data_IF_395808442541
#
_entry.id   IF_395808442541
#
_cell.length_a   1.000
_cell.length_b   1.000
_cell.length_c   1.000
_cell.angle_alpha   90.00
_cell.angle_beta   90.00
_cell.angle_gamma   90.00
#
_symmetry.space_group_name_H-M   'P 1'
#
loop_
_entity.id
_entity.type
_entity.pdbx_description
1 polymer ?
#
# COMPACT_ATOMS: atom_id res chain seq x y z
N UNK A 1 -79.76 32.59 19.27
CA UNK A 1 -79.33 31.86 17.97
C UNK A 1 -78.72 32.65 16.79
N UNK A 2 -77.23 32.67 16.83
CA UNK A 2 -76.69 33.88 16.24
C UNK A 2 -76.04 32.69 15.33
N UNK A 3 -76.85 32.52 13.88
CA UNK A 3 -75.93 32.40 12.63
C UNK A 3 -74.84 32.87 12.20
N UNK A 4 -73.93 32.10 12.06
CA UNK A 4 -72.41 32.34 11.69
C UNK A 4 -72.21 31.59 10.12
N UNK A 5 -72.11 32.22 8.70
CA UNK A 5 -72.33 31.99 7.60
C UNK A 5 -70.46 31.30 7.96
N UNK A 6 -70.47 30.16 6.73
CA UNK A 6 -68.92 29.27 6.69
C UNK A 6 -68.43 30.31 5.46
N UNK A 7 -67.08 29.98 5.79
CA UNK A 7 -65.65 30.44 4.75
C UNK A 7 -65.27 30.20 3.65
N UNK A 8 -65.43 30.71 2.54
CA UNK A 8 -65.11 30.17 1.88
C UNK A 8 -63.71 29.06 1.48
N UNK A 9 -63.89 28.22 0.90
CA UNK A 9 -62.79 27.17 0.17
C UNK A 9 -61.64 27.77 -0.77
N UNK A 10 -60.56 27.81 0.56
CA UNK A 10 -59.44 28.33 0.04
C UNK A 10 -58.43 27.08 -0.82
N UNK A 11 -58.63 27.72 -2.29
CA UNK A 11 -57.64 26.95 -3.27
C UNK A 11 -56.64 26.71 -3.01
N UNK A 12 -56.02 25.86 -2.52
CA UNK A 12 -55.05 24.60 -2.58
C UNK A 12 -54.15 24.87 -3.95
N UNK A 13 -53.09 25.20 -4.50
CA UNK A 13 -52.50 25.40 -5.31
C UNK A 13 -51.23 24.63 -5.34
N UNK A 14 -50.72 23.50 -5.69
CA UNK A 14 -49.40 22.60 -5.47
C UNK A 14 -48.28 23.42 -5.36
N UNK A 15 -47.95 23.39 -4.83
CA UNK A 15 -46.23 23.73 -4.07
C UNK A 15 -45.15 22.86 -4.74
N UNK A 16 -44.89 23.94 -5.71
CA UNK A 16 -43.75 23.09 -6.69
C UNK A 16 -42.75 22.45 -5.96
N UNK A 17 -42.32 21.30 -5.88
CA UNK A 17 -41.34 20.53 -5.65
C UNK A 17 -39.87 20.95 -6.34
N UNK A 18 -38.70 21.79 -5.74
CA UNK A 18 -37.92 22.24 -6.20
C UNK A 18 -37.01 20.48 -6.14
N UNK A 19 -37.14 20.50 -7.51
CA UNK A 19 -36.11 19.02 -8.04
C UNK A 19 -34.70 19.19 -7.74
N UNK A 20 -34.37 18.65 -6.96
CA UNK A 20 -32.96 18.64 -6.45
C UNK A 20 -31.94 17.98 -7.66
N UNK A 21 -31.31 19.37 -8.49
CA UNK A 21 -30.93 18.85 -9.75
C UNK A 21 -29.54 18.12 -9.36
N UNK A 22 -28.90 17.08 -10.38
CA UNK A 22 -27.74 16.19 -9.50
C UNK A 22 -26.85 17.17 -9.47
N UNK A 23 -25.42 16.94 -8.40
CA UNK A 23 -25.06 17.89 -8.41
C UNK A 23 -23.90 17.13 -9.12
N UNK A 24 -23.05 18.08 -9.93
CA UNK A 24 -22.30 17.66 -11.01
C UNK A 24 -20.62 17.25 -10.49
N UNK A 25 -20.43 15.82 -10.79
CA UNK A 25 -19.44 15.13 -10.47
C UNK A 25 -18.09 16.43 -10.69
N UNK A 26 -17.06 16.48 -9.79
CA UNK A 26 -15.99 17.07 -9.67
C UNK A 26 -15.29 16.22 -10.63
N UNK A 27 -14.42 16.94 -11.74
CA UNK A 27 -13.80 16.60 -12.51
C UNK A 27 -12.13 16.25 -11.68
N UNK A 28 -11.85 14.99 -11.65
CA UNK A 28 -10.81 14.09 -11.44
C UNK A 28 -9.68 13.79 -12.44
N UNK A 29 -8.27 14.25 -11.84
CA UNK A 29 -6.95 13.99 -12.26
C UNK A 29 -6.49 12.43 -13.32
N UNK A 30 -6.36 12.18 -14.40
CA UNK A 30 -6.26 11.70 -15.06
C UNK A 30 -4.91 10.69 -14.37
N UNK A 31 -4.03 11.12 -13.70
CA UNK A 31 -2.80 10.35 -13.26
C UNK A 31 -3.16 9.97 -11.67
N UNK A 32 -3.16 10.88 -10.75
CA UNK A 32 -3.50 10.36 -9.36
C UNK A 32 -5.04 10.44 -8.98
N UNK A 33 -5.91 10.26 -9.48
CA UNK A 33 -7.68 10.03 -9.88
C UNK A 33 -8.12 11.24 -8.52
N UNK A 34 -7.33 11.81 -8.08
CA UNK A 34 -7.92 13.32 -6.73
C UNK A 34 -8.96 14.20 -7.95
N UNK A 35 -9.68 14.72 -7.04
CA UNK A 35 -10.28 15.86 -7.55
C UNK A 35 -9.47 16.86 -8.01
N UNK A 36 -9.91 17.78 -9.17
CA UNK A 36 -8.48 18.55 -9.77
C UNK A 36 -8.10 19.50 -8.39
N UNK A 37 -9.03 20.03 -7.44
CA UNK A 37 -8.69 20.85 -6.86
C UNK A 37 -7.85 20.55 -5.75
N UNK A 38 -7.93 18.94 -5.03
CA UNK A 38 -6.83 18.65 -4.02
C UNK A 38 -5.51 17.23 -4.98
N UNK A 39 -5.55 17.74 -6.39
CA UNK A 39 -4.61 16.93 -7.20
C UNK A 39 -3.14 16.83 -6.15
N UNK A 40 -2.93 16.52 -6.00
CA UNK A 40 -1.23 15.74 -5.87
C UNK A 40 -0.38 15.59 -6.71
N UNK A 41 -0.48 15.68 -7.78
CA UNK A 41 0.83 15.38 -8.81
C UNK A 41 2.10 16.14 -8.97
N UNK A 42 1.52 17.67 -8.68
CA UNK A 42 2.48 19.08 -8.26
C UNK A 42 3.03 18.42 -7.20
N UNK A 43 3.36 17.23 -6.17
CA UNK A 43 4.25 16.90 -5.61
C UNK A 43 4.91 15.56 -6.10
N UNK A 44 4.81 15.04 -6.68
CA UNK A 44 5.14 13.78 -7.41
C UNK A 44 6.79 14.11 -7.69
N UNK A 45 7.65 12.90 -6.79
CA UNK A 45 8.55 13.62 -7.30
C UNK A 45 9.55 11.69 -7.88
N UNK A 46 9.90 11.32 -9.08
CA UNK A 46 10.27 9.96 -9.71
C UNK A 46 11.41 9.60 -9.02
N UNK A 47 12.00 8.92 -8.44
CA UNK A 47 12.48 8.29 -7.62
C UNK A 47 13.02 7.17 -8.01
N UNK A 48 14.30 6.51 -8.42
CA UNK A 48 14.29 5.22 -8.89
C UNK A 48 14.93 4.71 -8.06
N UNK A 49 14.55 3.19 -7.21
CA UNK A 49 15.41 2.62 -6.05
C UNK A 49 16.02 1.21 -6.34
N UNK A 50 17.10 1.07 -6.10
CA UNK A 50 17.25 -0.66 -6.44
C UNK A 50 16.68 -1.24 -5.45
N UNK A 51 16.03 -1.14 -4.49
CA UNK A 51 15.52 -2.47 -3.73
C UNK A 51 13.73 -2.69 -4.17
N UNK A 52 13.37 -2.78 -4.98
CA UNK A 52 11.48 -3.41 -5.17
C UNK A 52 11.08 -2.71 -3.85
N UNK A 53 9.67 -2.40 -3.98
CA UNK A 53 9.02 -2.23 -2.82
C UNK A 53 7.43 -2.57 -3.51
N UNK A 54 7.05 -3.18 -2.40
CA UNK A 54 6.34 -4.21 -2.19
C UNK A 54 4.64 -3.59 -1.45
N UNK A 55 3.93 -2.95 -1.21
CA UNK A 55 2.56 -2.31 -0.47
C UNK A 55 1.32 -3.07 -0.58
N UNK A 56 1.03 -3.90 0.22
CA UNK A 56 -0.06 -4.93 0.70
C UNK A 56 -0.90 -3.81 1.66
N UNK A 57 -1.90 -3.06 0.53
CA UNK A 57 -3.16 -1.92 0.92
C UNK A 57 -4.15 -3.11 1.65
N UNK A 58 -4.35 -2.51 2.63
CA UNK A 58 -6.31 -2.87 3.05
C UNK A 58 -7.05 -2.48 2.43
N UNK A 59 -8.30 -2.79 1.54
CA UNK A 59 -9.11 -2.56 1.30
C UNK A 59 -9.88 -1.07 1.81
N UNK A 60 -10.45 -1.11 2.99
CA UNK A 60 -11.24 -0.31 3.72
C UNK A 60 -9.91 1.08 3.63
N UNK A 61 -8.58 0.96 3.27
CA UNK A 61 -7.96 2.42 2.98
C UNK A 61 -8.06 2.99 1.40
N UNK A 62 -8.22 1.97 0.51
CA UNK A 62 -8.37 2.23 -0.71
C UNK A 62 -9.06 3.13 -1.22
N UNK A 63 -10.40 3.48 -0.12
CA UNK A 63 -11.41 4.76 -0.34
C UNK A 63 -10.77 6.01 0.53
N UNK A 64 -9.88 5.65 1.45
CA UNK A 64 -9.57 7.09 2.21
C UNK A 64 -8.82 7.65 0.84
N UNK A 65 -9.74 8.80 0.39
CA UNK A 65 -8.65 9.81 -0.33
C UNK A 65 -7.99 10.87 0.58
N UNK A 66 -6.86 10.34 1.20
CA UNK A 66 -5.80 10.90 1.97
C UNK A 66 -4.79 10.32 1.85
N UNK A 67 -4.95 8.42 1.71
CA UNK A 67 -3.31 7.94 1.75
C UNK A 67 -2.04 8.85 1.09
N UNK A 68 -0.84 8.85 1.49
CA UNK A 68 0.54 8.88 1.17
C UNK A 68 1.21 7.84 0.22
N UNK A 69 0.77 6.52 0.20
CA UNK A 69 0.63 5.31 -0.59
C UNK A 69 0.26 5.96 -2.24
N UNK A 70 -0.77 6.76 -2.56
CA UNK A 70 -0.21 7.05 -3.90
C UNK A 70 0.68 8.38 -4.36
N UNK A 71 0.92 9.14 -3.52
CA UNK A 71 1.78 9.87 -3.59
C UNK A 71 3.29 8.61 -4.10
N UNK A 72 3.76 7.63 -3.05
CA UNK A 72 4.18 6.79 -2.83
C UNK A 72 4.55 6.18 -4.06
N UNK A 73 3.21 5.51 -4.93
CA UNK A 73 3.21 4.70 -5.90
C UNK A 73 3.60 5.66 -7.16
N UNK A 74 3.42 6.96 -7.19
CA UNK A 74 3.73 8.20 -8.01
C UNK A 74 5.32 8.31 -8.51
N UNK A 75 6.23 8.25 -6.91
CA UNK A 75 7.05 8.86 -7.09
C UNK A 75 8.15 7.84 -6.98
N UNK A 76 7.83 6.68 -6.26
CA UNK A 76 8.90 5.87 -6.17
C UNK A 76 8.64 4.48 -7.20
N UNK A 77 9.95 4.09 -8.36
CA UNK A 77 10.03 3.00 -9.04
C UNK A 77 11.30 1.58 -8.77
N UNK A 78 10.86 0.59 -8.62
CA UNK A 78 10.08 -0.04 -8.93
C UNK A 78 8.93 -0.27 -7.53
N UNK A 79 7.31 -0.13 -7.77
CA UNK A 79 6.65 0.27 -6.70
C UNK A 79 5.92 -0.65 -7.22
N UNK A 80 5.64 -1.80 -6.66
CA UNK A 80 3.98 -2.87 -6.48
C UNK A 80 2.58 -2.59 -5.36
N UNK A 81 1.21 -2.18 -5.89
CA UNK A 81 0.78 -2.23 -4.76
C UNK A 81 -0.32 -3.29 -5.06
N UNK A 82 -0.52 -3.92 -3.98
CA UNK A 82 -1.90 -4.82 -4.07
C UNK A 82 -2.79 -4.73 -3.07
N UNK A 83 -4.10 -4.99 -3.36
CA UNK A 83 -5.28 -4.41 -2.61
C UNK A 83 -6.14 -5.68 -1.85
N UNK A 84 -6.04 -6.04 -0.09
CA UNK A 84 -6.77 -7.35 -0.02
C UNK A 84 -6.32 -7.35 1.24
N UNK A 85 -7.24 -8.52 1.96
CA UNK A 85 -6.72 -8.50 3.59
C UNK A 85 -6.37 -9.95 3.32
N UNK A 86 -6.93 -10.75 2.60
CA UNK A 86 -6.57 -12.17 2.13
C UNK A 86 -6.12 -12.29 0.91
N UNK A 87 -4.91 -12.91 0.79
CA UNK A 87 -4.26 -13.06 -1.05
C UNK A 87 -3.94 -14.49 -1.64
N UNK A 88 -4.65 -14.44 -2.44
CA UNK A 88 -4.56 -16.02 -3.03
C UNK A 88 -2.97 -15.94 -2.86
N UNK A 89 -2.55 -17.78 -2.18
CA UNK A 89 -1.03 -17.95 -1.69
C UNK A 89 -0.19 -17.93 -3.17
N UNK A 90 -0.61 -18.47 -4.14
CA UNK A 90 0.16 -18.52 -5.40
C UNK A 90 0.44 -16.98 -5.66
N UNK A 91 -0.31 -16.36 -5.92
CA UNK A 91 -0.35 -14.55 -6.53
C UNK A 91 0.78 -14.16 -5.48
N UNK A 92 0.11 -14.48 -4.15
CA UNK A 92 1.34 -13.71 -3.20
C UNK A 92 2.69 -14.18 -3.32
N UNK A 93 2.82 -15.62 -3.24
CA UNK A 93 4.16 -16.46 -3.44
C UNK A 93 4.59 -15.76 -4.34
N UNK A 94 4.17 -15.48 -5.87
CA UNK A 94 5.18 -14.69 -6.97
C UNK A 94 5.67 -12.86 -6.68
N UNK A 95 4.65 -12.44 -6.29
CA UNK A 95 4.68 -11.11 -5.67
C UNK A 95 6.36 -11.22 -4.84
N UNK A 96 6.16 -12.19 -3.50
CA UNK A 96 7.17 -12.13 -2.77
C UNK A 96 8.47 -12.76 -3.52
N UNK A 97 8.17 -13.64 -4.37
CA UNK A 97 9.70 -14.35 -5.50
C UNK A 97 10.13 -13.05 -6.58
N UNK A 98 9.47 -12.14 -6.94
CA UNK A 98 9.73 -11.45 -8.06
C UNK A 98 11.13 -11.73 -7.78
N UNK A 99 11.88 -11.59 -9.49
CA UNK A 99 13.05 -12.33 -9.76
C UNK A 99 14.81 -11.56 -9.19
N UNK A 100 15.42 -12.10 -8.73
CA UNK A 100 16.36 -12.32 -8.62
C UNK A 100 16.63 -11.82 -9.79
N UNK A 101 17.41 -10.16 -10.30
CA UNK A 101 17.84 -10.02 -11.16
C UNK A 101 18.72 -10.72 -11.79
N UNK A 102 18.27 -10.93 -13.05
CA UNK A 102 19.14 -12.35 -13.53
C UNK A 102 20.67 -11.57 -14.01
N UNK A 103 21.87 -11.99 -12.82
CA UNK A 103 23.02 -11.90 -13.51
C UNK A 103 23.83 -13.03 -14.02
N UNK A 104 23.14 -13.37 -15.45
CA UNK A 104 24.03 -13.52 -16.65
C UNK A 104 23.20 -13.84 -17.46
N UNK A 105 23.63 -13.46 -18.60
CA UNK A 105 23.35 -13.36 -20.16
C UNK A 105 23.55 -15.08 -20.40
N UNK A 106 22.21 -15.25 -21.21
CA UNK A 106 21.60 -16.36 -21.73
C UNK A 106 20.88 -16.93 -23.07
N UNK A 107 20.84 -16.05 -23.67
CA UNK A 107 19.99 -16.19 -24.76
C UNK A 107 20.49 -17.27 -25.87
N UNK A 108 19.93 -18.26 -26.70
CA UNK A 108 18.69 -18.85 -26.62
C UNK A 108 18.49 -20.18 -27.52
N UNK A 109 17.40 -20.83 -27.51
CA UNK A 109 17.34 -22.07 -28.60
C UNK A 109 17.29 -23.03 -28.66
N UNK A 110 16.22 -24.21 -28.35
CA UNK A 110 16.05 -25.09 -29.34
C UNK A 110 15.73 -26.46 -28.12
N UNK A 111 14.05 -26.75 -28.00
CA UNK A 111 13.79 -27.87 -28.49
C UNK A 111 14.05 -28.94 -27.60
N UNK A 112 13.11 -30.23 -27.76
CA UNK A 112 11.10 -30.44 -27.84
C UNK A 112 10.86 -30.96 -26.29
N UNK A 113 9.56 -30.56 -26.60
CA UNK A 113 8.65 -31.83 -25.71
C UNK A 113 8.39 -33.00 -26.18
N UNK A 114 8.79 -34.17 -25.09
CA UNK A 114 8.84 -35.48 -25.11
C UNK A 114 8.06 -35.97 -24.19
N UNK A 115 6.45 -36.12 -24.22
CA UNK A 115 5.60 -36.73 -22.85
C UNK A 115 6.02 -38.19 -22.86
N UNK A 116 6.20 -38.97 -22.20
CA UNK A 116 5.39 -40.22 -22.22
C UNK A 116 4.30 -40.45 -21.29
N UNK A 117 2.67 -40.47 -21.08
CA UNK A 117 2.35 -41.82 -20.57
C UNK A 117 2.60 -43.35 -20.29
N UNK A 118 2.13 -43.89 -19.78
CA UNK A 118 1.07 -43.74 -18.54
C UNK A 118 1.11 -44.66 -17.46
N UNK A 119 0.16 -44.54 -15.84
CA UNK A 119 -0.09 -45.83 -15.21
C UNK A 119 -0.65 -45.26 -14.27
N UNK A 120 -2.01 -46.06 -13.66
CA UNK A 120 -2.66 -45.91 -12.43
C UNK A 120 -2.81 -45.67 -11.70
N UNK A 121 -3.72 -45.89 -9.94
CA UNK A 121 -3.75 -45.02 -9.04
C UNK A 121 -3.58 -45.58 -7.46
N UNK A 122 -2.69 -45.31 -6.96
CA UNK A 122 -2.26 -45.76 -5.52
C UNK A 122 -2.83 -44.02 -4.74
N UNK A 123 -3.35 -44.42 -3.56
CA UNK A 123 -3.50 -43.64 -2.79
C UNK A 123 -2.36 -42.92 -1.69
N UNK A 124 -1.96 -41.71 -1.63
CA UNK A 124 -1.50 -41.31 -0.60
C UNK A 124 -1.67 -40.30 -0.23
N UNK A 125 -1.79 -40.00 0.77
CA UNK A 125 -1.59 -39.25 2.04
C UNK A 125 -1.96 -37.41 1.07
N UNK A 126 -2.84 -36.21 2.29
CA UNK A 126 -2.92 -35.10 2.15
C UNK A 126 -1.71 -34.23 1.45
N UNK A 127 -1.88 -33.21 0.35
CA UNK A 127 -0.33 -32.71 0.15
C UNK A 127 0.33 -31.95 1.15
N UNK A 128 1.30 -32.18 1.65
CA UNK A 128 1.71 -31.58 2.25
C UNK A 128 2.26 -30.25 2.40
N UNK A 129 1.54 -29.16 3.15
CA UNK A 129 2.50 -28.10 2.74
C UNK A 129 3.69 -27.33 1.98
N UNK A 130 3.87 -26.63 0.74
CA UNK A 130 5.07 -26.45 0.03
C UNK A 130 6.36 -26.19 1.27
N UNK A 131 7.14 -26.60 1.87
CA UNK A 131 8.34 -26.04 2.48
C UNK A 131 8.75 -24.98 2.11
N UNK A 132 9.04 -23.63 2.51
CA UNK A 132 8.82 -22.88 1.78
C UNK A 132 10.67 -22.26 1.59
N UNK A 133 11.40 -23.45 0.89
CA UNK A 133 12.95 -23.21 0.35
C UNK A 133 13.56 -21.84 -0.60
N UNK A 134 14.68 -21.08 0.11
CA UNK A 134 15.21 -20.18 -0.91
C UNK A 134 14.42 -18.98 -1.21
N UNK A 135 13.47 -19.29 -2.13
CA UNK A 135 12.95 -17.94 -2.91
C UNK A 135 12.59 -16.95 -2.06
N UNK A 136 11.32 -16.99 -0.71
CA UNK A 136 11.75 -15.99 -0.24
C UNK A 136 12.40 -15.44 0.95
N UNK A 137 13.80 -15.69 0.78
CA UNK A 137 14.49 -15.28 1.59
C UNK A 137 15.01 -14.25 1.53
N UNK A 138 14.66 -13.07 0.33
CA UNK A 138 15.04 -11.87 -0.15
C UNK A 138 13.54 -10.84 0.07
N UNK A 139 13.05 -11.60 0.27
CA UNK A 139 11.65 -10.33 1.25
C UNK A 139 11.92 -10.44 2.46
N UNK A 140 11.75 -8.99 2.44
CA UNK A 140 11.99 -8.32 3.91
C UNK A 140 10.70 -7.86 4.48
N UNK A 141 10.12 -7.90 5.66
CA UNK A 141 8.93 -7.38 5.96
C UNK A 141 9.58 -6.09 6.39
N UNK A 142 9.07 -4.80 6.35
CA UNK A 142 8.47 -3.51 7.16
C UNK A 142 7.65 -3.88 8.22
N UNK A 143 7.75 -4.19 10.04
CA UNK A 143 6.81 -4.36 10.56
C UNK A 143 7.61 -4.47 12.25
N UNK A 144 7.25 -4.06 12.75
CA UNK A 144 7.83 -3.99 14.33
C UNK A 144 8.12 -5.58 14.65
N UNK A 145 9.28 -6.44 15.25
CA UNK A 145 9.53 -7.45 15.73
C UNK A 145 8.89 -7.58 17.15
N UNK A 146 8.31 -8.88 17.10
CA UNK A 146 8.41 -9.54 18.91
C UNK A 146 8.94 -10.56 18.89
N UNK A 147 8.85 -11.03 20.37
CA UNK A 147 9.06 -12.46 20.95
C UNK A 147 8.79 -13.02 19.89
N UNK A 148 9.65 -14.13 19.21
CA UNK A 148 8.91 -15.12 18.70
C UNK A 148 8.53 -15.09 17.65
N UNK A 149 9.13 -13.38 16.43
CA UNK A 149 8.90 -13.46 15.08
C UNK A 149 9.97 -14.18 14.20
N UNK A 150 9.83 -14.18 13.23
CA UNK A 150 11.16 -14.40 12.54
C UNK A 150 11.78 -13.32 12.41
N UNK A 151 13.05 -13.02 12.68
CA UNK A 151 13.78 -11.94 12.26
C UNK A 151 14.51 -12.17 11.62
N UNK A 152 15.02 -10.83 10.65
CA UNK A 152 16.89 -11.13 10.30
C UNK A 152 17.76 -10.50 11.36
N UNK A 153 17.72 -11.58 12.14
CA UNK A 153 19.83 -10.97 12.89
C UNK A 153 20.23 -10.27 12.02
N UNK A 154 20.61 -8.90 12.47
CA UNK A 154 21.67 -7.51 12.23
C UNK A 154 21.53 -7.64 10.89
N UNK A 155 20.63 -7.28 9.89
CA UNK A 155 20.67 -6.95 8.03
C UNK A 155 22.21 -5.92 8.50
N UNK A 156 23.13 -6.30 7.47
CA UNK A 156 24.08 -5.88 7.23
C UNK A 156 23.54 -4.37 6.09
N UNK A 157 23.99 -3.60 7.02
CA UNK A 157 23.23 -2.09 6.48
C UNK A 157 24.97 -1.07 6.17
N UNK A 158 24.62 -0.57 4.99
CA UNK A 158 23.53 -1.03 3.84
C UNK A 158 23.44 -1.98 3.47
N UNK A 159 22.94 -2.77 2.49
CA UNK A 159 22.68 -4.18 1.81
C UNK A 159 23.61 -4.02 0.84
N UNK A 160 24.41 -5.21 0.67
CA UNK A 160 25.44 -5.85 -0.26
C UNK A 160 24.92 -5.30 -1.70
N UNK A 161 23.56 -6.04 -2.24
CA UNK A 161 22.73 -6.40 -3.18
C UNK A 161 21.22 -5.87 -3.26
N UNK A 162 21.10 -4.53 -3.24
CA UNK A 162 19.76 -4.09 -2.92
C UNK A 162 18.45 -4.12 -3.51
N UNK A 163 19.17 -4.91 -5.14
CA UNK A 163 18.24 -5.40 -6.29
C UNK A 163 18.03 -6.95 -6.28
N UNK A 164 18.72 -7.78 -5.41
CA UNK A 164 18.26 -9.02 -4.87
C UNK A 164 17.15 -8.82 -4.08
N UNK A 165 16.59 -8.12 -3.52
CA UNK A 165 15.33 -7.93 -1.93
C UNK A 165 14.50 -7.35 -2.90
N UNK A 166 13.47 -7.79 -1.69
CA UNK A 166 12.31 -6.46 -1.89
C UNK A 166 11.92 -6.07 -0.64
N UNK A 167 11.37 -5.16 -0.63
CA UNK A 167 11.32 -4.37 0.95
C UNK A 167 9.55 -4.30 0.78
N UNK A 168 8.66 -5.03 1.74
CA UNK A 168 7.49 -5.25 2.20
C UNK A 168 6.73 -4.34 3.00
N UNK A 169 5.73 -3.98 2.77
CA UNK A 169 4.98 -2.88 3.44
C UNK A 169 3.41 -2.90 3.65
N UNK A 170 3.01 -2.95 4.92
CA UNK A 170 1.73 -3.51 4.59
C UNK A 170 0.87 -1.99 5.22
N UNK A 171 -0.26 -1.50 4.06
CA UNK A 171 -0.66 -0.01 4.11
C UNK A 171 -2.15 -0.53 5.27
N UNK A 172 -2.28 0.00 6.32
CA UNK A 172 -3.68 0.03 7.04
C UNK A 172 -3.10 0.58 8.50
N UNK A 173 -4.61 0.79 8.99
CA UNK A 173 -4.44 0.74 10.77
C UNK A 173 -3.66 -0.73 10.91
N UNK A 174 -3.15 -0.17 12.82
CA UNK A 174 -2.44 -1.65 13.36
C UNK A 174 -3.57 -2.80 13.39
N UNK A 175 -4.90 -2.35 13.51
CA UNK A 175 -5.83 -3.44 13.65
C UNK A 175 -5.87 -4.22 12.21
N UNK A 176 -5.98 -3.73 11.71
CA UNK A 176 -6.00 -3.84 9.46
C UNK A 176 -4.59 -4.84 9.16
N UNK A 177 -3.49 -4.08 9.79
CA UNK A 177 -2.23 -4.75 9.61
C UNK A 177 -2.22 -5.74 10.06
N UNK A 178 -2.82 -6.47 11.38
CA UNK A 178 -2.50 -7.52 12.30
C UNK A 178 -3.50 -8.49 11.52
N UNK A 179 -4.69 -8.13 11.37
CA UNK A 179 -5.23 -8.79 10.28
C UNK A 179 -5.08 -9.38 9.35
N UNK A 180 -4.27 -8.61 8.27
CA UNK A 180 -3.81 -9.22 7.10
C UNK A 180 -2.73 -9.67 7.42
N UNK A 181 -1.75 -9.82 8.77
CA UNK A 181 -0.70 -10.95 8.67
C UNK A 181 -1.53 -12.00 9.14
N UNK A 182 -2.39 -12.56 10.05
CA UNK A 182 -3.00 -13.15 10.52
C UNK A 182 -3.63 -14.34 9.69
N UNK A 183 -4.03 -13.94 8.74
CA UNK A 183 -4.41 -14.18 7.21
C UNK A 183 -4.00 -14.99 6.07
N UNK A 184 -2.82 -14.08 6.41
CA UNK A 184 -1.74 -14.72 5.34
C UNK A 184 -0.53 -15.38 5.74
N UNK A 185 -0.18 -17.20 5.99
CA UNK A 185 0.71 -17.87 6.19
C UNK A 185 1.96 -17.39 5.89
N UNK A 186 2.37 -17.37 4.69
CA UNK A 186 3.09 -16.50 3.28
C UNK A 186 4.54 -14.82 4.36
N UNK A 187 2.92 -14.32 4.55
CA UNK A 187 3.72 -13.07 5.35
C UNK A 187 4.04 -13.39 6.90
N UNK A 188 3.77 -14.32 7.60
CA UNK A 188 3.82 -14.69 8.66
C UNK A 188 5.86 -15.19 8.21
N UNK A 189 5.55 -15.65 7.72
CA UNK A 189 6.57 -16.85 7.67
C UNK A 189 8.14 -15.80 6.93
N UNK A 190 7.76 -14.68 6.48
CA UNK A 190 8.51 -13.33 6.47
C UNK A 190 9.51 -12.89 7.48
N UNK A 191 11.29 -12.13 7.30
CA UNK A 191 11.38 -11.86 7.87
C UNK A 191 11.33 -10.60 8.35
N UNK A 192 11.36 -10.45 9.89
CA UNK A 192 10.43 -9.14 10.07
C UNK A 192 11.74 -8.17 10.41
N UNK A 193 12.12 -7.00 9.76
CA UNK A 193 12.84 -5.42 9.58
C UNK A 193 12.01 -4.36 10.99
N UNK A 194 12.58 -4.18 11.54
CA UNK A 194 12.00 -2.46 12.74
C UNK A 194 13.01 -1.55 12.06
N UNK A 195 12.17 -0.33 11.76
CA UNK A 195 12.98 0.87 11.79
C UNK A 195 14.22 1.02 12.95
N UNK A 196 15.31 1.46 12.61
CA UNK A 196 16.66 1.47 13.54
C UNK A 196 16.20 2.98 13.86
N UNK A 197 15.70 3.19 15.09
CA UNK A 197 15.52 4.54 15.85
C UNK A 197 15.02 6.07 15.35
N UNK A 198 13.89 6.14 13.86
CA UNK A 198 13.31 6.47 13.29
C UNK A 198 13.53 8.28 13.55
N UNK A 199 13.82 9.04 12.94
CA UNK A 199 13.29 10.15 13.08
C UNK A 199 12.52 10.62 13.38
N UNK A 200 11.62 11.82 14.52
CA UNK A 200 10.43 11.99 14.36
C UNK A 200 9.40 12.29 13.06
N UNK A 201 8.06 11.80 13.48
CA UNK A 201 7.15 11.79 12.50
C UNK A 201 7.18 13.38 11.77
N UNK A 202 7.11 13.37 9.69
CA UNK A 202 6.73 14.70 9.76
C UNK A 202 5.16 14.51 9.25
N UNK A 203 4.44 13.39 9.22
CA UNK A 203 3.09 13.11 8.97
C UNK A 203 2.22 13.73 9.53
N UNK A 204 1.60 14.99 9.86
CA UNK A 204 0.46 16.15 10.37
C UNK A 204 -0.64 15.75 10.41
N UNK A 205 -1.15 15.30 9.47
CA UNK A 205 -2.16 15.29 9.07
C UNK A 205 -2.99 14.24 9.94
N UNK A 206 -2.93 13.23 10.65
CA UNK A 206 -3.55 12.55 11.92
C UNK A 206 -2.47 12.96 12.81
N UNK A 207 -3.03 13.49 14.13
CA UNK A 207 -2.45 13.61 15.70
C UNK A 207 -1.83 12.34 15.26
N UNK A 208 -0.73 11.82 15.07
CA UNK A 208 -0.19 10.71 15.51
C UNK A 208 -0.46 10.69 17.32
N UNK A 209 -0.96 9.44 17.39
CA UNK A 209 -0.74 8.97 18.92
C UNK A 209 -0.01 8.41 19.35
N UNK A 210 1.04 8.27 18.86
CA UNK A 210 2.52 8.16 19.25
C UNK A 210 3.62 8.38 18.38
N UNK A 211 4.68 9.31 18.81
CA UNK A 211 5.99 9.69 18.05
C UNK A 211 6.58 8.73 17.06
N UNK A 212 5.96 7.44 17.31
CA UNK A 212 6.77 6.13 16.41
C UNK A 212 5.79 6.04 15.26
N UNK A 213 4.96 6.33 15.16
CA UNK A 213 3.68 6.66 13.75
C UNK A 213 3.93 7.33 12.85
N UNK A 214 4.46 6.41 11.46
CA UNK A 214 4.74 6.95 10.34
C UNK A 214 3.70 6.46 9.32
N UNK A 215 3.76 7.45 8.17
CA UNK A 215 2.83 7.26 7.53
C UNK A 215 3.51 5.96 6.45
N UNK A 216 2.88 5.55 5.29
CA UNK A 216 3.89 4.51 4.44
C UNK A 216 4.56 5.17 3.69
N UNK A 217 4.73 6.28 3.48
CA UNK A 217 5.74 6.98 2.49
C UNK A 217 6.87 7.26 3.25
N UNK A 218 6.71 7.73 4.63
CA UNK A 218 7.70 7.84 5.75
C UNK A 218 8.33 6.75 5.30
N UNK A 219 7.44 5.61 6.12
CA UNK A 219 8.12 4.31 6.32
C UNK A 219 9.28 3.89 5.02
N UNK A 220 8.64 3.90 3.91
CA UNK A 220 9.08 3.44 2.77
C UNK A 220 10.26 4.05 2.53
N UNK A 221 10.24 5.47 2.45
CA UNK A 221 11.62 6.21 1.84
C UNK A 221 12.99 6.58 3.14
N UNK A 222 12.09 5.81 4.55
CA UNK A 222 13.09 5.59 5.58
C UNK A 222 14.18 4.85 5.72
N UNK A 223 13.15 3.38 5.14
CA UNK A 223 13.41 1.89 4.99
C UNK A 223 14.39 1.96 3.85
N UNK A 224 14.28 2.14 2.37
CA UNK A 224 15.07 2.35 1.84
C UNK A 224 16.08 3.06 1.93
N UNK A 225 16.09 3.90 2.89
CA UNK A 225 17.77 4.92 2.88
C UNK A 225 18.60 4.05 3.75
N UNK A 226 18.14 3.72 5.00
CA UNK A 226 18.96 2.40 5.77
C UNK A 226 19.36 1.61 4.81
N UNK A 227 18.61 0.95 4.41
CA UNK A 227 18.77 -0.11 3.28
C UNK A 227 20.13 0.08 2.25
N UNK A 228 19.78 1.15 1.55
CA UNK A 228 20.36 1.75 0.28
C UNK A 228 21.89 2.02 0.62
N UNK A 229 21.87 2.81 2.11
CA UNK A 229 23.06 3.39 2.34
C UNK A 229 22.82 5.17 2.02
N UNK A 230 21.69 5.64 0.91
CA UNK A 230 21.60 6.93 0.52
C UNK A 230 20.69 7.29 1.01
N UNK A 231 20.01 8.16 1.96
CA UNK A 231 19.62 9.23 2.50
C UNK A 231 18.90 10.49 1.53
N UNK A 232 19.81 11.20 1.05
CA UNK A 232 19.76 11.80 -0.02
C UNK A 232 19.15 11.98 -0.81
N UNK A 233 19.10 10.51 -1.54
CA UNK A 233 18.22 10.46 -2.65
C UNK A 233 16.68 10.81 -2.40
N UNK A 234 15.73 10.19 -1.26
CA UNK A 234 15.04 10.34 -0.45
C UNK A 234 14.19 11.58 -0.01
N UNK A 235 15.57 12.66 0.12
CA UNK A 235 14.94 14.14 0.57
C UNK A 235 14.28 14.64 0.01
N UNK A 236 14.58 15.02 -2.03
CA UNK A 236 13.16 15.41 -2.49
C UNK A 236 11.80 15.25 -2.46
N UNK A 237 11.56 13.94 -2.17
CA UNK A 237 10.05 13.03 -2.38
C UNK A 237 9.48 13.33 -0.69
N UNK A 238 10.40 13.10 0.43
CA UNK A 238 10.35 13.95 1.55
C UNK A 238 9.33 15.05 2.17
N UNK A 239 10.26 16.10 1.44
CA UNK A 239 10.59 17.90 0.90
C UNK A 239 8.80 18.17 0.28
N UNK A 240 8.73 17.26 -0.77
CA UNK A 240 7.24 17.12 -1.05
C UNK A 240 6.29 16.56 -0.38
N UNK A 241 6.61 15.35 0.08
CA UNK A 241 5.25 14.96 0.85
C UNK A 241 5.27 16.16 2.26
N UNK A 242 6.20 16.87 2.81
CA UNK A 242 5.73 17.60 3.50
C UNK A 242 4.86 19.15 3.10
N UNK A 243 5.49 19.83 2.01
CA UNK A 243 4.36 20.34 0.95
C UNK A 243 2.99 20.35 1.08
N UNK A 244 2.88 18.71 0.54
CA UNK A 244 1.79 18.11 0.47
C UNK A 244 0.58 18.36 1.53
N UNK A 245 1.40 17.93 2.57
CA UNK A 245 0.67 17.88 4.27
C UNK A 245 0.42 18.98 4.59
N UNK A 246 1.16 20.32 4.17
CA UNK A 246 0.89 21.38 4.86
C UNK A 246 -0.38 21.73 3.79
N UNK A 247 -0.24 21.68 2.61
CA UNK A 247 -1.61 21.96 1.77
C UNK A 247 -2.80 21.43 1.76
N UNK A 248 -2.80 20.33 2.36
CA UNK A 248 -4.13 18.95 2.77
C UNK A 248 -4.40 20.39 4.40
N UNK A 249 -3.98 20.12 5.18
CA UNK A 249 -4.42 21.01 6.33
C UNK A 249 -4.74 22.19 6.13
N UNK A 250 -3.95 22.97 5.23
CA UNK A 250 -4.67 24.32 4.97
C UNK A 250 -6.14 23.79 4.42
N UNK A 251 -6.42 22.89 3.85
CA UNK A 251 -7.73 23.20 2.74
C UNK A 251 -9.04 22.29 4.32
N UNK A 252 -8.56 22.08 5.10
CA UNK A 252 -9.55 21.50 6.23
C UNK A 252 -10.32 22.66 6.81
N UNK A 253 -11.50 22.88 6.82
CA UNK A 253 -12.08 23.84 7.54
C UNK A 253 -11.70 23.92 9.00
N UNK A 254 -12.08 25.43 9.49
CA UNK A 254 -11.69 25.66 11.09
C UNK A 254 -12.71 24.97 11.37
N UNK A 255 -12.57 23.98 12.44
CA UNK A 255 -12.73 23.42 13.68
C UNK A 255 -14.14 24.11 14.16
#
# INVERSE_FOLDING_TARGET
MSDTPPRPAQDSAPRAVRGDAPRAARPRCASCQRPLSSCLCRWVRPTLQALPVLVLQHPAEQAQAKGSLRLLQLSLQPCQVEVGEQFDPLALARWLAMPLADSAAANPASAPVSTPAPAPPSAAAPPSAPRPGSALTRSLLLYPVRPGDPTTAALPLPLADPAGWRLVLLDGTWRQTRQMLRLNPLLQSLPRWALPAPPPSRYAIRRAQRPDQRSTLEAACLALAALQGDAQRFAPLLAAFDGWVAAELARRPPA
#
